data_IF_688584895395
#
_entry.id   IF_688584895395
#
_cell.length_a   1.000
_cell.length_b   1.000
_cell.length_c   1.000
_cell.angle_alpha   90.00
_cell.angle_beta   90.00
_cell.angle_gamma   90.00
#
_symmetry.space_group_name_H-M   'P 1'
#
loop_
_entity.id
_entity.type
_entity.pdbx_description
1 polymer ?
#
# COMPACT_ATOMS: atom_id res chain seq x y z
N UNK A 1 -3.84 18.34 3.34
CA UNK A 1 -4.79 17.91 3.28
C UNK A 1 -5.30 16.03 3.56
N UNK A 2 -4.89 15.77 2.07
CA UNK A 2 -4.69 14.01 2.07
C UNK A 2 -4.21 12.93 3.04
N UNK A 3 -2.99 13.60 3.60
CA UNK A 3 -2.19 12.45 4.82
C UNK A 3 -2.72 12.81 5.77
N UNK A 4 -3.41 14.34 5.67
CA UNK A 4 -4.27 14.02 7.46
C UNK A 4 -4.63 13.26 7.93
N UNK A 5 -5.02 13.16 9.50
CA UNK A 5 -6.09 11.69 9.79
C UNK A 5 -7.23 11.60 9.36
N UNK A 6 -8.13 12.87 8.89
CA UNK A 6 -9.58 13.14 8.80
C UNK A 6 -9.60 11.97 7.40
N UNK A 7 -8.58 12.69 6.56
CA UNK A 7 -8.86 12.24 5.17
C UNK A 7 -8.16 10.38 5.01
N UNK A 8 -6.96 10.22 5.76
CA UNK A 8 -6.42 8.62 5.92
C UNK A 8 -7.24 7.62 6.49
N UNK A 9 -8.02 8.07 7.82
CA UNK A 9 -9.09 7.26 8.10
C UNK A 9 -10.56 7.13 7.48
N UNK A 10 -10.83 8.35 6.46
CA UNK A 10 -11.82 7.77 5.68
C UNK A 10 -11.37 6.82 4.61
N UNK A 11 -9.82 6.83 3.95
CA UNK A 11 -9.29 5.74 3.25
C UNK A 11 -9.77 4.53 3.50
N UNK A 12 -8.68 4.51 4.92
CA UNK A 12 -9.01 3.02 5.38
C UNK A 12 -10.23 2.64 6.10
N UNK A 13 -11.55 3.24 5.90
CA UNK A 13 -12.85 2.62 6.42
C UNK A 13 -13.27 2.49 5.06
N UNK A 14 -13.39 3.14 3.63
CA UNK A 14 -14.21 2.95 2.63
C UNK A 14 -13.62 2.24 1.27
N UNK A 15 -12.05 2.77 1.47
CA UNK A 15 -11.55 1.99 0.22
C UNK A 15 -10.62 1.00 0.94
N UNK A 16 -10.53 0.64 2.59
CA UNK A 16 -9.78 0.05 3.09
C UNK A 16 -8.52 -0.59 2.53
N UNK A 17 -7.65 0.66 2.68
CA UNK A 17 -6.53 1.16 2.33
C UNK A 17 -6.01 1.06 3.75
N UNK A 18 -4.60 0.62 3.55
CA UNK A 18 -3.52 0.97 4.88
C UNK A 18 -3.27 2.72 4.69
N UNK A 19 -3.42 3.20 6.21
CA UNK A 19 -2.96 4.57 6.46
C UNK A 19 -1.31 4.91 6.13
N UNK A 20 -1.02 5.72 4.91
CA UNK A 20 0.41 6.10 5.22
C UNK A 20 0.68 6.90 6.22
N UNK A 21 -0.14 7.38 6.89
CA UNK A 21 0.10 8.38 8.24
C UNK A 21 -0.09 7.55 9.58
N UNK A 22 1.33 7.34 10.02
CA UNK A 22 1.43 6.62 11.35
C UNK A 22 0.47 6.86 12.50
N UNK A 23 0.18 8.26 12.48
CA UNK A 23 -0.72 8.22 13.65
C UNK A 23 -2.19 7.86 13.66
N UNK A 24 -2.58 7.66 12.38
CA UNK A 24 -3.90 6.82 12.07
C UNK A 24 -4.04 5.43 12.59
N UNK A 25 -4.27 4.96 13.15
CA UNK A 25 -4.79 3.75 13.57
C UNK A 25 -5.38 2.62 12.14
N UNK A 26 -5.19 1.75 12.24
CA UNK A 26 -6.03 0.78 10.77
C UNK A 26 -7.54 0.46 11.37
N UNK A 27 -8.55 0.69 10.33
CA UNK A 27 -9.48 0.33 10.72
C UNK A 27 -10.24 -1.05 10.98
N UNK A 28 -11.13 -1.49 11.66
CA UNK A 28 -11.72 -2.38 12.14
C UNK A 28 -11.67 -3.57 11.11
N UNK A 29 -11.56 -3.71 9.79
CA UNK A 29 -11.54 -4.83 8.71
C UNK A 29 -9.66 -4.90 8.37
N UNK A 30 -9.30 -4.14 8.52
CA UNK A 30 -7.89 -4.21 8.79
C UNK A 30 -7.35 -4.68 9.58
N UNK A 31 -7.63 -4.68 10.44
CA UNK A 31 -7.28 -5.35 12.04
C UNK A 31 -7.55 -6.60 11.37
N UNK A 32 -9.22 -7.04 11.09
CA UNK A 32 -9.71 -8.66 11.19
C UNK A 32 -8.62 -9.22 10.14
N UNK A 33 -7.71 -8.80 9.52
CA UNK A 33 -7.10 -9.60 8.34
C UNK A 33 -5.53 -9.96 9.31
N UNK A 34 -5.35 -9.07 10.36
CA UNK A 34 -3.55 -9.93 11.07
C UNK A 34 -3.10 -8.87 11.32
N UNK A 35 -1.75 -8.96 11.63
CA UNK A 35 -0.66 -7.86 11.94
C UNK A 35 -0.13 -7.63 10.41
N UNK A 36 -0.27 -6.35 10.20
CA UNK A 36 0.49 -5.95 8.73
C UNK A 36 2.37 -6.10 8.81
N UNK A 37 2.83 -6.82 7.95
CA UNK A 37 4.35 -6.31 7.95
C UNK A 37 4.51 -6.20 6.80
N UNK A 38 5.05 -4.69 6.57
CA UNK A 38 5.42 -4.08 5.25
C UNK A 38 7.09 -4.52 5.01
N UNK A 39 7.01 -4.89 3.95
CA UNK A 39 8.57 -4.68 3.24
C UNK A 39 8.81 -3.13 3.17
N UNK A 40 10.24 -2.81 3.72
CA UNK A 40 10.41 -1.65 3.50
C UNK A 40 11.25 -1.30 2.56
N UNK A 41 11.40 -2.24 1.02
CA UNK A 41 12.15 -1.33 -0.22
C UNK A 41 11.45 -0.03 -0.34
N UNK A 42 12.19 1.17 -1.21
CA UNK A 42 11.55 1.88 -0.93
C UNK A 42 10.79 1.80 -2.81
N UNK A 43 9.51 2.52 -2.90
CA UNK A 43 9.04 2.52 -3.97
C UNK A 43 9.20 2.62 -4.78
N UNK A 44 10.24 3.93 -5.16
CA UNK A 44 10.83 4.67 -5.91
C UNK A 44 11.62 3.36 -6.60
N UNK A 45 12.79 2.37 -6.08
CA UNK A 45 12.96 1.37 -6.18
C UNK A 45 12.28 0.19 -7.18
N UNK A 46 10.87 0.02 -6.84
CA UNK A 46 9.68 -0.68 -7.80
C UNK A 46 9.61 0.27 -8.97
N UNK A 47 9.22 1.13 -8.61
CA UNK A 47 9.03 1.94 -9.84
C UNK A 47 10.55 2.27 -10.69
N UNK A 48 11.60 2.55 -10.58
CA UNK A 48 12.84 2.21 -11.32
C UNK A 48 12.88 0.62 -12.13
N UNK A 49 12.15 -0.40 -11.39
CA UNK A 49 12.25 -1.76 -12.20
C UNK A 49 11.19 -2.15 -12.49
N UNK A 50 10.14 -1.48 -12.50
CA UNK A 50 8.88 -1.55 -13.71
C UNK A 50 9.17 -2.36 -14.90
N UNK A 51 9.92 -1.05 -15.83
CA UNK A 51 10.37 -1.92 -17.02
C UNK A 51 10.98 -2.75 -17.28
N UNK A 52 11.81 -3.52 -16.08
CA UNK A 52 12.51 -4.80 -16.51
C UNK A 52 11.32 -6.05 -15.57
N UNK A 53 10.19 -5.83 -15.14
CA UNK A 53 9.56 -6.28 -14.40
C UNK A 53 8.34 -6.80 -15.48
N UNK A 54 8.13 -5.81 -16.45
CA UNK A 54 7.24 -5.96 -17.72
C UNK A 54 7.93 -6.96 -18.52
N UNK A 55 9.04 -6.74 -18.70
CA UNK A 55 9.93 -7.90 -19.99
C UNK A 55 9.47 -9.43 -19.33
N UNK A 56 9.90 -9.37 -18.12
CA UNK A 56 10.18 -10.77 -17.56
C UNK A 56 8.36 -11.24 -17.53
N UNK A 57 7.36 -10.64 -17.43
CA UNK A 57 6.16 -10.73 -17.47
C UNK A 57 5.21 -11.28 -18.73
N UNK A 58 6.43 -10.57 -19.75
CA UNK A 58 5.46 -10.30 -21.28
C UNK A 58 6.24 -11.60 -21.96
N UNK A 59 7.70 -12.36 -21.00
CA UNK A 59 8.57 -13.11 -21.60
C UNK A 59 8.03 -14.40 -21.63
N UNK A 60 7.02 -15.12 -19.59
CA UNK A 60 6.91 -15.76 -19.42
C UNK A 60 5.41 -16.29 -19.71
N UNK A 61 4.80 -15.20 -20.78
CA UNK A 61 3.23 -15.20 -21.07
C UNK A 61 2.43 -15.02 -20.21
N UNK A 62 2.61 -14.34 -18.97
CA UNK A 62 1.71 -13.85 -17.92
C UNK A 62 0.77 -12.70 -18.20
#
# INVERSE_FOLDING_TARGET
FLSQEKAQKLYSQINYEFPANPNVKFSKELLSWGSFSEDKLPITKIAELSGKAQRIIDRVGW
#
